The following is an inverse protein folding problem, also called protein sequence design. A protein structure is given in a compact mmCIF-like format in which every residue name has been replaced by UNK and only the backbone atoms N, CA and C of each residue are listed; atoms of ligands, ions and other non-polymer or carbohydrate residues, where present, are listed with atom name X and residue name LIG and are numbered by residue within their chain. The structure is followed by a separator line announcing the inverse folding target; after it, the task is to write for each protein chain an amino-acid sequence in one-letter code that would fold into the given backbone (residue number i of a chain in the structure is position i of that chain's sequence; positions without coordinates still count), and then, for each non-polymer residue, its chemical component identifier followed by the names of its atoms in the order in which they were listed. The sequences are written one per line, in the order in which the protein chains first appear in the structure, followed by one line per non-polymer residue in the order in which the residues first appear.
data_IF_745653468847
#
_entry.id   IF_745653468847
#
_cell.length_a   1.000
_cell.length_b   1.000
_cell.length_c   1.000
_cell.angle_alpha   90.00
_cell.angle_beta   90.00
_cell.angle_gamma   90.00
#
_symmetry.space_group_name_H-M   'P 1'
#
loop_
_entity.id
_entity.type
_entity.pdbx_description
1 polymer ?
#
# COMPACT_ATOMS: atom_id res chain seq x y z
N UNK A 1 27.12 16.23 25.11
CA UNK A 1 25.96 16.24 24.13
C UNK A 1 26.39 15.76 22.81
N UNK A 2 27.35 15.83 21.86
CA UNK A 2 27.90 16.15 20.59
C UNK A 2 28.07 13.71 20.54
N UNK A 3 29.29 13.65 21.33
CA UNK A 3 29.47 12.23 21.19
C UNK A 3 28.13 11.49 20.94
N UNK A 4 27.21 11.30 22.57
CA UNK A 4 25.85 10.70 22.52
C UNK A 4 25.41 11.16 21.17
N UNK A 5 24.90 12.32 20.58
CA UNK A 5 24.06 12.19 19.34
C UNK A 5 24.74 11.29 18.19
N UNK A 6 26.33 11.15 18.06
CA UNK A 6 26.75 10.17 16.79
C UNK A 6 26.60 8.34 17.53
N UNK A 7 26.76 8.17 18.78
CA UNK A 7 26.42 6.83 19.06
C UNK A 7 24.69 6.57 18.84
N UNK A 8 23.51 7.53 19.10
CA UNK A 8 22.76 6.97 19.05
C UNK A 8 22.40 6.99 17.13
N UNK A 9 22.89 7.99 16.46
CA UNK A 9 22.74 7.83 15.05
C UNK A 9 23.26 6.87 14.31
N UNK A 10 24.42 6.65 15.47
CA UNK A 10 25.48 4.61 14.64
C UNK A 10 23.97 4.19 14.85
N UNK A 11 23.13 3.93 15.86
CA UNK A 11 22.37 2.72 16.32
C UNK A 11 21.00 2.73 15.21
N UNK A 12 20.74 4.19 15.40
CA UNK A 12 19.42 4.30 14.22
C UNK A 12 19.82 3.75 12.73
N UNK A 13 20.39 4.21 12.13
CA UNK A 13 20.95 3.95 11.13
C UNK A 13 21.50 2.03 10.88
N UNK A 14 21.72 1.28 12.10
CA UNK A 14 22.20 0.03 11.80
C UNK A 14 21.05 -0.83 12.23
N UNK A 15 19.52 -0.16 13.07
CA UNK A 15 18.69 -0.36 12.85
C UNK A 15 17.79 -0.53 11.56
N UNK A 16 18.03 0.81 11.08
CA UNK A 16 17.19 1.16 9.91
C UNK A 16 17.49 -0.10 8.63
N UNK A 17 19.33 -0.23 8.46
CA UNK A 17 19.99 -1.18 7.67
C UNK A 17 18.89 -2.61 8.49
N UNK A 18 18.96 -2.97 9.19
CA UNK A 18 18.60 -4.53 9.92
C UNK A 18 16.86 -4.77 9.14
N UNK A 19 16.46 -3.59 9.60
CA UNK A 19 14.71 -3.37 9.59
C UNK A 19 14.46 -3.65 7.59
N UNK A 20 15.42 -3.11 7.15
CA UNK A 20 15.56 -3.01 5.90
C UNK A 20 15.36 -4.05 5.05
N UNK A 21 16.74 -4.64 5.80
CA UNK A 21 17.20 -6.02 5.18
C UNK A 21 16.27 -7.05 5.18
N UNK A 22 15.24 -7.13 6.85
CA UNK A 22 14.66 -8.21 7.11
C UNK A 22 13.31 -7.74 6.03
N UNK A 23 12.96 -6.82 6.05
CA UNK A 23 11.63 -6.40 5.19
C UNK A 23 12.14 -6.98 3.65
N UNK A 24 13.12 -6.57 3.37
CA UNK A 24 13.67 -7.29 2.23
C UNK A 24 13.78 -8.75 2.13
N UNK A 25 14.33 -9.30 2.71
CA UNK A 25 13.93 -11.08 2.76
C UNK A 25 12.73 -11.43 3.03
N UNK A 26 12.22 -10.93 3.75
CA UNK A 26 10.34 -11.26 3.58
C UNK A 26 9.83 -11.17 2.42
N UNK A 27 9.88 -10.22 1.53
CA UNK A 27 9.65 -9.37 0.72
C UNK A 27 10.18 -10.98 -0.35
N UNK A 28 11.75 -11.03 -0.72
CA UNK A 28 11.66 -11.89 -1.23
C UNK A 28 11.37 -13.58 -1.07
N UNK A 29 11.24 -14.10 0.29
CA UNK A 29 10.77 -15.19 0.86
C UNK A 29 9.14 -15.74 0.66
N UNK A 30 8.13 -14.32 0.69
CA UNK A 30 7.13 -14.15 0.07
C UNK A 30 6.60 -14.61 -1.45
N UNK A 31 7.86 -14.51 -2.27
CA UNK A 31 7.79 -14.55 -3.63
C UNK A 31 8.38 -16.35 -3.98
N UNK A 32 9.40 -16.71 -3.23
CA UNK A 32 9.99 -18.05 -3.18
C UNK A 32 9.40 -19.25 -2.17
N UNK A 33 8.67 -19.41 -1.23
CA UNK A 33 8.42 -20.27 -0.24
C UNK A 33 6.70 -20.05 -0.77
N UNK A 34 6.82 -21.31 -1.93
CA UNK A 34 5.84 -22.34 -2.21
C UNK A 34 6.22 -23.69 -1.87
N UNK A 35 7.66 -24.01 -1.27
CA UNK A 35 8.04 -24.50 -1.04
C UNK A 35 8.71 -25.15 0.41
N UNK A 36 7.88 -25.72 1.16
CA UNK A 36 8.69 -25.84 2.54
C UNK A 36 7.78 -25.47 3.86
N UNK A 37 6.97 -26.65 4.39
CA UNK A 37 5.98 -26.01 5.80
C UNK A 37 6.99 -26.24 6.80
N UNK A 38 7.08 -25.73 8.01
CA UNK A 38 7.67 -25.77 9.42
C UNK A 38 6.13 -26.39 10.21
N UNK A 39 6.50 -27.59 10.94
CA UNK A 39 5.76 -28.62 11.75
C UNK A 39 4.76 -27.13 12.44
N UNK A 40 3.56 -26.90 12.47
CA UNK A 40 2.84 -26.57 13.04
C UNK A 40 2.19 -26.95 14.30
N UNK A 41 2.01 -26.65 15.07
CA UNK A 41 0.91 -27.22 16.38
C UNK A 41 -0.35 -27.52 15.34
N UNK A 42 -1.21 -28.75 16.29
CA UNK A 42 -2.92 -29.08 15.29
C UNK A 42 -3.49 -28.07 15.16
N UNK A 43 -3.17 -27.08 14.52
CA UNK A 43 -4.62 -26.47 13.85
C UNK A 43 -4.59 -27.59 12.92
N UNK A 44 -6.57 -27.99 13.11
CA UNK A 44 -7.19 -28.86 12.55
C UNK A 44 -6.97 -28.54 11.17
N UNK A 45 -6.25 -29.08 9.92
CA UNK A 45 -6.05 -28.63 8.66
C UNK A 45 -6.90 -30.11 7.95
N UNK A 46 -7.77 -29.55 6.83
CA UNK A 46 -8.14 -30.23 6.34
C UNK A 46 -7.34 -31.79 5.45
N UNK A 47 -7.31 -33.16 5.81
CA UNK A 47 -7.06 -34.16 5.38
C UNK A 47 -8.00 -34.96 4.44
N UNK A 48 -7.67 -34.87 3.22
CA UNK A 48 -8.32 -35.96 2.03
C UNK A 48 -9.73 -35.38 2.21
N UNK A 49 -9.73 -34.55 2.12
CA UNK A 49 -11.22 -33.29 1.48
C UNK A 49 -11.71 -33.63 2.79
N UNK A 50 -11.62 -33.76 4.24
CA UNK A 50 -12.25 -34.06 5.55
C UNK A 50 -11.42 -32.81 6.22
N UNK A 51 -12.64 -31.96 6.88
CA UNK A 51 -12.26 -31.05 8.01
C UNK A 51 -12.93 -31.74 9.52
N UNK A 52 -11.88 -31.77 10.47
CA UNK A 52 -12.96 -31.92 11.87
C UNK A 52 -12.80 -30.80 13.01
N UNK A 53 -14.03 -30.13 13.10
CA UNK A 53 -13.63 -28.86 13.79
C UNK A 53 -14.79 -29.10 15.16
N UNK A 54 -15.22 -30.44 15.28
CA UNK A 54 -16.78 -30.48 16.58
C UNK A 54 -16.21 -30.19 17.75
N UNK A 55 -14.70 -29.93 17.47
CA UNK A 55 -14.16 -29.25 19.14
C UNK A 55 -14.20 -27.75 19.00
N UNK A 56 -14.59 -27.05 17.99
CA UNK A 56 -14.01 -25.57 17.93
C UNK A 56 -15.26 -24.84 18.67
N UNK A 57 -14.19 -23.74 19.62
CA UNK A 57 -15.43 -23.07 20.37
C UNK A 57 -15.87 -22.11 20.27
N UNK A 58 -17.15 -21.52 20.61
CA UNK A 58 -17.92 -20.87 20.24
C UNK A 58 -17.25 -19.35 20.14
N UNK A 59 -17.71 -18.94 19.14
CA UNK A 59 -16.99 -17.44 19.23
C UNK A 59 -15.64 -17.41 18.36
N UNK A 60 -15.01 -18.51 17.77
CA UNK A 60 -13.67 -18.32 17.39
C UNK A 60 -14.19 -18.89 15.73
N UNK A 61 -12.83 -18.48 15.04
CA UNK A 61 -12.58 -18.32 13.44
C UNK A 61 -11.34 -19.00 13.53
N UNK A 62 -11.97 -20.07 12.48
CA UNK A 62 -10.75 -21.00 11.86
C UNK A 62 -10.95 -20.39 10.27
N UNK A 63 -9.71 -21.51 9.99
CA UNK A 63 -9.09 -21.59 8.42
C UNK A 63 -9.92 -22.43 7.69
N UNK A 64 -10.52 -22.49 6.97
CA UNK A 64 -10.78 -23.97 6.17
C UNK A 64 -9.57 -24.65 5.32
N UNK A 65 -8.32 -24.40 5.46
CA UNK A 65 -7.18 -24.94 4.84
C UNK A 65 -6.88 -26.26 5.19
N UNK A 66 -5.57 -26.75 3.76
CA UNK A 66 -5.31 -28.32 3.87
C UNK A 66 -5.62 -28.92 2.80
N UNK A 67 -5.78 -29.98 2.71
CA UNK A 67 -6.26 -30.95 1.39
C UNK A 67 -7.53 -30.92 1.01
N UNK A 68 -8.08 -30.03 0.01
CA UNK A 68 -9.38 -30.25 -0.35
C UNK A 68 -9.27 -31.38 -2.16
N UNK A 69 -10.65 -31.59 -1.89
CA UNK A 69 -10.88 -32.78 -3.53
C UNK A 69 -10.71 -32.03 -4.59
N UNK A 70 -10.28 -32.29 -5.44
CA UNK A 70 -9.93 -30.98 -6.92
C UNK A 70 -10.45 -31.98 -7.94
N UNK A 71 -11.48 -31.37 -8.88
CA UNK A 71 -12.04 -31.83 -10.12
C UNK A 71 -11.26 -30.61 -11.06
N UNK A 72 -10.08 -30.99 -11.98
CA UNK A 72 -9.61 -29.83 -12.87
C UNK A 72 -10.51 -29.94 -13.90
N UNK A 73 -10.64 -28.61 -14.61
CA UNK A 73 -11.31 -28.95 -15.88
C UNK A 73 -12.78 -28.67 -16.03
N UNK A 74 -13.73 -29.13 -14.79
CA UNK A 74 -14.76 -29.77 -14.27
C UNK A 74 -15.60 -28.96 -13.57
N UNK A 75 -17.04 -28.19 -13.75
CA UNK A 75 -17.65 -27.57 -12.87
C UNK A 75 -19.04 -28.11 -12.55
N UNK A 76 -18.69 -29.61 -11.45
CA UNK A 76 -19.96 -30.18 -10.85
C UNK A 76 -20.34 -29.71 -9.78
N UNK A 77 -22.01 -29.61 -9.58
CA UNK A 77 -22.49 -29.64 -8.83
C UNK A 77 -22.61 -30.38 -7.41
N UNK A 78 -23.44 -30.04 -6.55
CA UNK A 78 -23.48 -31.46 -5.62
C UNK A 78 -23.81 -32.34 -6.13
N UNK A 79 -25.15 -32.37 -6.85
CA UNK A 79 -25.62 -33.90 -7.12
C UNK A 79 -24.47 -34.63 -7.65
N UNK A 80 -23.74 -33.91 -9.17
CA UNK A 80 -22.79 -34.86 -9.63
C UNK A 80 -21.42 -35.26 -9.02
N UNK A 81 -21.49 -34.42 -7.91
CA UNK A 81 -20.18 -35.21 -7.41
C UNK A 81 -20.67 -36.42 -6.48
N UNK A 82 -21.82 -36.84 -6.14
CA UNK A 82 -21.98 -38.12 -5.92
C UNK A 82 -21.80 -39.41 -6.28
N UNK A 83 -21.38 -39.00 -7.72
CA UNK A 83 -20.56 -39.97 -8.70
C UNK A 83 -19.12 -39.98 -9.45
N UNK A 84 -18.96 -38.91 -9.17
CA UNK A 84 -17.74 -38.41 -9.47
C UNK A 84 -16.32 -38.55 -8.50
N UNK A 85 -14.93 -38.73 -8.82
CA UNK A 85 -13.92 -38.81 -8.23
C UNK A 85 -13.26 -38.02 -8.21
N UNK A 86 -12.43 -37.81 -6.78
CA UNK A 86 -11.32 -36.25 -7.55
C UNK A 86 -10.34 -36.85 -7.80
N UNK A 87 -10.22 -36.32 -8.98
CA UNK A 87 -8.39 -36.25 -10.25
C UNK A 87 -7.31 -36.02 -8.58
N UNK A 88 -7.62 -35.63 -7.62
CA UNK A 88 -6.89 -35.09 -6.39
C UNK A 88 -7.07 -34.37 -5.39
N UNK A 89 -6.26 -34.87 -4.22
CA UNK A 89 -6.57 -33.55 -2.85
C UNK A 89 -5.39 -32.43 -3.33
N UNK A 90 -5.61 -31.14 -3.25
CA UNK A 90 -4.59 -30.11 -3.45
C UNK A 90 -4.87 -29.23 -2.52
N UNK A 91 -3.64 -28.50 -1.90
CA UNK A 91 -3.84 -27.76 -0.62
C UNK A 91 -4.35 -26.61 -0.77
N UNK A 92 -4.60 -26.27 -0.20
CA UNK A 92 -5.79 -24.80 -0.10
C UNK A 92 -5.24 -24.23 1.05
N UNK A 93 -5.29 -23.01 0.84
CA UNK A 93 -4.89 -21.93 -0.05
C UNK A 93 -3.92 -22.16 -1.15
N UNK A 94 -3.97 -21.99 -2.08
CA UNK A 94 -3.00 -22.03 -3.13
C UNK A 94 -3.92 -21.55 -4.53
N UNK A 95 -2.78 -20.83 -5.37
CA UNK A 95 -3.22 -21.14 -6.66
C UNK A 95 -3.39 -22.37 -7.25
N UNK A 96 -3.94 -22.44 -8.23
CA UNK A 96 -3.80 -24.15 -9.07
C UNK A 96 -2.41 -24.49 -10.19
N UNK A 97 -2.78 -22.92 -10.27
CA UNK A 97 -0.92 -23.10 -11.28
C UNK A 97 0.50 -23.76 -10.73
N UNK A 98 0.38 -23.91 -9.35
CA UNK A 98 1.63 -24.15 -8.55
C UNK A 98 1.01 -25.32 -8.32
N UNK A 99 0.10 -26.43 -8.51
CA UNK A 99 0.17 -28.04 -8.50
C UNK A 99 0.25 -28.45 -9.85
N UNK A 100 0.45 -29.67 -9.45
CA UNK A 100 1.23 -30.77 -10.60
C UNK A 100 0.25 -32.44 -9.85
N UNK A 101 -0.41 -32.37 -11.15
CA UNK A 101 -1.33 -33.87 -11.29
C UNK A 101 -0.62 -34.83 -12.04
N UNK A 102 0.04 -35.68 -10.92
CA UNK A 102 1.09 -36.15 -12.08
C UNK A 102 2.53 -35.54 -12.94
N UNK A 103 2.17 -36.14 -13.20
CA UNK A 103 3.51 -35.38 -14.81
C UNK A 103 3.19 -33.84 -14.79
N UNK A 104 1.87 -33.55 -14.92
CA UNK A 104 1.08 -32.26 -15.61
C UNK A 104 1.23 -31.09 -15.02
N UNK A 105 1.40 -30.03 -14.72
CA UNK A 105 1.72 -28.70 -13.85
C UNK A 105 0.31 -28.15 -14.85
N UNK A 106 -0.30 -27.65 -13.78
CA UNK A 106 -1.56 -26.84 -14.10
C UNK A 106 -1.82 -25.57 -15.06
N UNK A 107 -1.94 -25.60 -15.74
CA UNK A 107 -2.28 -24.06 -16.42
C UNK A 107 -2.54 -22.98 -15.96
N UNK A 108 -2.59 -21.72 -16.03
CA UNK A 108 -3.45 -20.45 -14.97
C UNK A 108 -4.58 -20.26 -15.00
N UNK A 109 -5.21 -20.72 -16.69
CA UNK A 109 -6.42 -20.51 -17.15
C UNK A 109 -7.24 -22.18 -17.19
N UNK A 110 -8.34 -21.78 -16.83
CA UNK A 110 -9.17 -22.77 -16.94
C UNK A 110 -10.32 -23.15 -15.94
N UNK A 111 -10.66 -23.90 -15.41
CA UNK A 111 -11.79 -24.28 -14.43
C UNK A 111 -11.38 -25.66 -13.48
N UNK A 112 -12.32 -25.28 -12.36
CA UNK A 112 -12.28 -26.31 -11.32
C UNK A 112 -13.32 -26.06 -10.58
N UNK A 113 -13.68 -27.50 -9.99
CA UNK A 113 -14.55 -27.67 -9.01
C UNK A 113 -13.88 -28.43 -7.25
N UNK A 114 -13.62 -27.82 -6.26
CA UNK A 114 -13.13 -27.94 -4.99
C UNK A 114 -14.22 -28.56 -4.02
N UNK A 115 -13.69 -29.41 -3.17
CA UNK A 115 -15.21 -29.84 -1.75
C UNK A 115 -14.03 -30.35 -1.01
N UNK A 116 -14.97 -30.15 -0.19
CA UNK A 116 -14.73 -30.30 1.47
C UNK A 116 -15.93 -30.55 2.10
N UNK A 117 -16.09 -31.57 3.25
CA UNK A 117 -16.68 -31.67 4.02
C UNK A 117 -16.24 -31.28 5.04
N UNK A 118 -16.78 -30.72 5.70
CA UNK A 118 -16.60 -29.92 7.36
C UNK A 118 -17.36 -30.58 8.75
N UNK A 119 -17.09 -31.85 9.81
CA UNK A 119 -17.92 -31.46 10.78
C UNK A 119 -17.57 -30.38 11.55
N UNK A 120 -19.12 -29.91 12.50
CA UNK A 120 -19.01 -28.87 13.07
C UNK A 120 -19.69 -29.44 14.24
N UNK A 121 -19.37 -28.45 15.73
CA UNK A 121 -20.13 -28.63 16.81
C UNK A 121 -21.94 -28.46 16.49
N UNK A 122 -22.32 -29.38 17.19
CA UNK A 122 -23.95 -29.31 17.48
C UNK A 122 -24.33 -28.79 18.54
N UNK A 123 -24.19 -27.35 18.47
CA UNK A 123 -24.35 -26.51 19.60
C UNK A 123 -25.59 -25.31 19.27
N UNK A 124 -26.05 -25.34 17.98
CA UNK A 124 -27.38 -24.66 17.82
C UNK A 124 -26.94 -22.76 17.60
N UNK A 125 -25.19 -23.22 16.93
CA UNK A 125 -25.01 -21.49 16.54
C UNK A 125 -25.29 -21.69 14.90
N UNK A 126 -25.15 -20.44 14.39
CA UNK A 126 -25.61 -19.95 13.18
C UNK A 126 -24.03 -20.17 12.33
N UNK A 127 -23.54 -20.70 11.44
CA UNK A 127 -22.79 -20.80 10.93
C UNK A 127 -22.36 -19.31 9.41
N UNK A 128 -20.84 -18.86 9.61
CA UNK A 128 -20.69 -17.90 8.23
C UNK A 128 -19.54 -18.48 7.71
N UNK A 129 -19.07 -18.23 6.50
CA UNK A 129 -18.10 -18.01 5.47
C UNK A 129 -17.59 -16.84 5.46
N UNK A 130 -16.55 -16.67 5.43
CA UNK A 130 -15.69 -15.13 4.77
C UNK A 130 -15.40 -15.37 3.79
N UNK A 131 -15.41 -15.33 2.43
CA UNK A 131 -14.94 -15.55 1.52
C UNK A 131 -14.44 -14.44 1.12
N UNK A 132 -13.16 -14.59 0.78
CA UNK A 132 -11.99 -13.28 0.36
C UNK A 132 -11.91 -13.63 -1.35
N UNK A 133 -11.54 -12.68 -1.64
CA UNK A 133 -11.56 -12.41 -3.59
C UNK A 133 -10.60 -13.83 -3.90
N UNK A 134 -11.09 -14.34 -4.81
CA UNK A 134 -10.86 -15.49 -5.71
C UNK A 134 -10.88 -15.35 -6.93
N UNK A 135 -10.05 -15.95 -7.60
CA UNK A 135 -9.39 -15.30 -8.98
C UNK A 135 -10.34 -16.56 -10.00
N UNK A 136 -11.38 -15.80 -10.61
CA UNK A 136 -11.68 -14.73 -11.18
C UNK A 136 -13.45 -14.67 -11.01
N UNK A 137 -14.07 -16.20 -10.80
CA UNK A 137 -15.34 -16.24 -10.72
C UNK A 137 -15.31 -17.57 -9.84
N UNK A 138 -16.47 -17.60 -8.97
CA UNK A 138 -17.13 -18.49 -8.29
C UNK A 138 -18.60 -18.88 -8.08
N UNK A 139 -18.75 -19.63 -7.36
CA UNK A 139 -20.18 -20.39 -6.99
C UNK A 139 -19.95 -21.20 -6.10
N UNK A 140 -20.44 -20.72 -4.86
CA UNK A 140 -20.49 -21.80 -3.99
C UNK A 140 -21.66 -22.36 -3.25
N UNK A 141 -21.87 -23.63 -3.02
CA UNK A 141 -22.66 -24.95 -2.36
C UNK A 141 -22.52 -25.24 -1.35
N UNK A 142 -23.42 -25.10 0.24
CA UNK A 142 -23.20 -25.63 1.06
C UNK A 142 -24.86 -26.59 1.60
N UNK A 143 -24.14 -27.77 1.60
CA UNK A 143 -25.41 -29.17 2.17
C UNK A 143 -26.42 -28.59 0.70
N UNK A 144 -25.84 -28.93 -0.52
CA UNK A 144 -26.80 -28.48 -1.68
C UNK A 144 -27.46 -27.20 -2.36
N UNK A 145 -27.20 -26.86 -1.28
CA UNK A 145 -28.07 -24.91 -1.32
C UNK A 145 -27.01 -24.16 -1.89
N UNK A 146 -27.51 -23.52 -3.17
CA UNK A 146 -26.29 -22.37 -3.60
C UNK A 146 -26.39 -21.48 -2.32
N UNK A 147 -24.67 -21.08 -2.25
CA UNK A 147 -25.19 -20.07 -0.66
C UNK A 147 -24.50 -19.16 -1.61
N UNK A 148 -23.72 -18.62 -2.23
CA UNK A 148 -22.92 -17.53 -2.80
C UNK A 148 -22.87 -17.82 -4.14
N UNK A 149 -22.32 -16.68 -5.35
CA UNK A 149 -21.39 -16.27 -6.08
C UNK A 149 -20.93 -15.22 -6.39
N UNK A 150 -19.74 -14.91 -7.20
CA UNK A 150 -19.52 -13.71 -7.91
C UNK A 150 -18.27 -14.04 -8.80
N UNK A 151 -19.15 -13.00 -10.21
CA UNK A 151 -19.31 -13.75 -11.31
C UNK A 151 -19.83 -14.85 -11.92
N UNK A 152 -19.51 -14.81 -13.05
CA UNK A 152 -20.28 -16.34 -13.20
C UNK A 152 -19.16 -17.15 -14.03
N UNK A 153 -19.22 -18.56 -13.34
CA UNK A 153 -18.15 -20.04 -13.97
C UNK A 153 -18.83 -20.40 -15.05
N UNK A 154 -17.82 -20.64 -15.95
CA UNK A 154 -17.92 -20.93 -17.32
C UNK A 154 -16.50 -21.81 -17.43
N UNK A 155 -16.64 -22.62 -18.07
CA UNK A 155 -15.68 -23.88 -19.07
C UNK A 155 -14.87 -22.98 -20.09
N UNK A 156 -15.20 -21.97 -20.53
CA UNK A 156 -14.08 -21.30 -21.66
C UNK A 156 -14.71 -19.41 -21.16
N UNK A 157 -13.06 -19.07 -21.58
CA UNK A 157 -13.04 -17.18 -21.63
C UNK A 157 -14.25 -16.58 -22.17
N UNK A 158 -15.35 -17.06 -23.26
CA UNK A 158 -16.19 -16.42 -23.60
C UNK A 158 -17.86 -17.13 -22.39
N UNK A 159 -17.47 -18.19 -21.69
CA UNK A 159 -18.62 -18.61 -20.93
C UNK A 159 -18.85 -17.95 -19.50
N UNK A 160 -17.20 -17.42 -19.25
CA UNK A 160 -17.18 -17.20 -17.54
C UNK A 160 -17.05 -15.89 -17.98
N UNK A 161 -17.79 -15.30 -16.52
CA UNK A 161 -17.38 -13.38 -16.21
C UNK A 161 -17.01 -13.57 -15.39
N UNK A 162 -15.53 -12.12 -15.34
CA UNK A 162 -14.79 -12.59 -13.73
C UNK A 162 -15.77 -11.57 -12.93
N UNK A 163 -15.28 -11.08 -11.69
CA UNK A 163 -15.32 -10.45 -10.72
C UNK A 163 -14.66 -10.47 -9.72
N UNK A 164 -14.85 -9.27 -8.61
CA UNK A 164 -13.69 -9.71 -7.42
C UNK A 164 -14.44 -8.94 -6.73
N UNK A 165 -15.22 -9.62 -5.84
CA UNK A 165 -16.14 -9.56 -4.46
C UNK A 165 -16.32 -10.40 -3.38
N UNK A 166 -15.17 -9.69 -2.41
CA UNK A 166 -15.00 -10.65 -1.27
C UNK A 166 -16.52 -10.50 -0.62
N UNK A 167 -16.87 -11.66 -0.12
CA UNK A 167 -18.47 -11.65 0.81
C UNK A 167 -18.56 -12.35 1.89
N UNK A 168 -19.53 -12.32 2.88
CA UNK A 168 -19.59 -12.78 3.96
C UNK A 168 -20.86 -13.76 3.96
N UNK A 169 -21.06 -15.35 3.75
CA UNK A 169 -22.08 -15.94 3.18
C UNK A 169 -23.06 -16.13 4.96
N UNK A 170 -24.12 -16.43 4.98
CA UNK A 170 -24.70 -16.94 6.01
C UNK A 170 -24.92 -18.15 5.70
N UNK A 171 -24.62 -19.19 6.77
CA UNK A 171 -25.45 -20.52 6.34
C UNK A 171 -26.52 -20.58 6.72
N UNK A 172 -27.74 -21.53 6.07
CA UNK A 172 -29.25 -21.21 6.62
C UNK A 172 -28.86 -22.94 7.68
N UNK A 173 -29.76 -22.52 8.59
CA UNK A 173 -30.07 -23.89 9.61
C UNK A 173 -29.43 -23.83 10.47
N UNK A 174 -29.91 -24.30 11.83
CA UNK A 174 -29.31 -24.27 13.00
C UNK A 174 -29.24 -26.19 13.64
N UNK A 175 -28.32 -26.62 14.06
CA UNK A 175 -28.06 -28.13 14.64
C UNK A 175 -27.49 -28.53 13.50
N UNK A 176 -26.98 -28.08 12.67
CA UNK A 176 -26.15 -28.93 11.37
C UNK A 176 -24.53 -29.74 12.34
N UNK A 177 -24.01 -31.07 12.12
CA UNK A 177 -23.20 -31.75 12.49
C UNK A 177 -22.50 -31.42 11.36
N UNK A 178 -22.97 -31.35 9.90
CA UNK A 178 -21.80 -31.16 8.75
C UNK A 178 -22.05 -30.20 8.05
N UNK A 179 -21.14 -29.68 7.38
CA UNK A 179 -20.77 -28.47 6.29
C UNK A 179 -20.63 -29.47 4.80
N UNK A 180 -20.99 -29.57 3.78
CA UNK A 180 -20.66 -30.07 2.79
C UNK A 180 -20.50 -28.83 1.81
N UNK A 181 -19.30 -28.61 1.51
CA UNK A 181 -18.92 -27.08 0.52
C UNK A 181 -18.50 -27.68 -0.67
N UNK A 182 -18.72 -27.20 -1.41
CA UNK A 182 -18.39 -27.30 -2.57
C UNK A 182 -18.46 -26.14 -3.66
N UNK A 183 -17.70 -25.69 -4.29
CA UNK A 183 -17.22 -24.40 -4.73
C UNK A 183 -16.22 -24.53 -6.38
N UNK A 184 -17.19 -24.46 -7.32
CA UNK A 184 -16.82 -23.78 -8.50
C UNK A 184 -15.98 -22.33 -8.84
N UNK A 185 -14.59 -23.12 -9.60
CA UNK A 185 -13.86 -21.47 -10.08
C UNK A 185 -14.00 -21.79 -11.39
N UNK A 186 -13.81 -20.37 -12.06
CA UNK A 186 -13.15 -20.32 -13.34
C UNK A 186 -12.53 -19.08 -13.34
N UNK A 187 -11.22 -19.25 -14.22
CA UNK A 187 -10.15 -18.26 -14.53
C UNK A 187 -9.52 -18.17 -15.73
N UNK A 188 -9.72 -16.84 -16.51
CA UNK A 188 -9.37 -16.96 -17.72
C UNK A 188 -8.69 -15.86 -18.27
N UNK A 189 -8.93 -14.65 -16.86
CA UNK A 189 -7.94 -13.17 -17.16
C UNK A 189 -7.11 -13.21 -16.08
N UNK A 190 -6.57 -13.71 -15.32
CA UNK A 190 -5.80 -13.62 -14.44
C UNK A 190 -4.59 -14.83 -14.30
N UNK A 191 -3.11 -14.22 -14.32
CA UNK A 191 -2.54 -15.25 -14.39
C UNK A 191 -2.01 -16.13 -13.00
N UNK A 192 -2.37 -15.99 -12.16
CA UNK A 192 -3.19 -17.14 -10.80
C UNK A 192 -4.77 -17.35 -11.01
N UNK A 193 -5.09 -18.65 -10.77
CA UNK A 193 -6.46 -18.98 -10.47
C UNK A 193 -6.59 -19.74 -9.55
N UNK A 194 -7.60 -20.61 -8.84
CA UNK A 194 -8.22 -21.05 -7.82
C UNK A 194 -8.34 -20.26 -6.30
N UNK A 195 -8.45 -21.02 -5.04
CA UNK A 195 -8.48 -20.62 -3.99
C UNK A 195 -6.79 -20.13 -3.43
N UNK A 196 -7.04 -19.01 -3.60
CA UNK A 196 -5.28 -18.45 -3.45
C UNK A 196 -4.76 -17.87 -2.11
N UNK A 197 -6.42 -17.87 -1.39
CA UNK A 197 -6.52 -17.03 0.16
C UNK A 197 -7.19 -18.06 1.23
N UNK A 198 -7.34 -18.27 2.40
CA UNK A 198 -7.79 -19.00 2.67
C UNK A 198 -9.21 -18.50 3.27
N UNK A 199 -10.76 -19.28 3.17
CA UNK A 199 -11.41 -19.41 3.49
C UNK A 199 -11.84 -19.32 4.92
N UNK A 200 -12.35 -18.48 5.59
CA UNK A 200 -12.88 -18.87 7.20
C UNK A 200 -14.41 -19.14 7.61
N UNK A 201 -14.39 -19.96 8.66
CA UNK A 201 -15.66 -20.37 9.08
C UNK A 201 -15.55 -19.96 10.81
N UNK A 202 -16.76 -19.46 10.69
CA UNK A 202 -17.03 -19.29 12.47
C UNK A 202 -18.68 -19.37 12.91
N UNK A 203 -18.80 -18.85 13.99
CA UNK A 203 -20.18 -18.10 14.13
C UNK A 203 -20.60 -16.67 13.72
N UNK A 204 -21.85 -16.70 12.92
CA UNK A 204 -22.00 -15.55 11.95
C UNK A 204 -21.76 -14.23 12.65
N UNK A 205 -21.83 -14.16 13.94
CA UNK A 205 -21.55 -12.92 14.87
C UNK A 205 -20.07 -12.63 14.99
N UNK A 206 -19.06 -13.31 14.96
CA UNK A 206 -17.89 -13.09 14.85
C UNK A 206 -17.56 -12.93 13.41
N UNK A 207 -18.04 -13.76 12.63
CA UNK A 207 -17.05 -13.44 11.37
C UNK A 207 -17.90 -11.85 10.97
N UNK A 208 -18.79 -11.40 11.11
CA UNK A 208 -19.91 -10.49 10.77
C UNK A 208 -18.63 -8.95 11.66
N UNK A 209 -18.58 -10.01 12.88
CA UNK A 209 -17.71 -8.53 13.87
C UNK A 209 -16.56 -8.44 13.30
N UNK A 210 -15.85 -9.47 12.51
CA UNK A 210 -14.19 -9.51 12.39
C UNK A 210 -14.49 -8.84 10.91
N UNK A 211 -15.45 -9.08 10.13
CA UNK A 211 -15.60 -8.22 8.47
C UNK A 211 -16.04 -6.68 8.85
N UNK A 212 -16.80 -6.21 9.43
CA UNK A 212 -16.82 -4.31 10.47
C UNK A 212 -15.67 -3.96 10.72
N UNK A 213 -14.44 -4.80 11.85
CA UNK A 213 -13.59 -4.23 12.23
C UNK A 213 -12.53 -4.15 10.86
N UNK A 214 -12.13 -4.57 9.83
CA UNK A 214 -12.02 -4.69 8.81
C UNK A 214 -12.01 -3.53 7.94
N UNK A 215 -13.85 -3.53 7.72
CA UNK A 215 -14.00 -2.06 6.93
C UNK A 215 -13.82 -1.04 7.48
N UNK A 216 -13.81 -1.04 8.71
CA UNK A 216 -13.98 0.00 9.11
C UNK A 216 -12.50 1.05 9.40
N UNK A 217 -11.11 -0.49 9.41
CA UNK A 217 -9.84 0.09 9.60
C UNK A 217 -9.40 0.00 7.78
N UNK A 218 -10.03 -0.04 6.86
CA UNK A 218 -9.78 0.26 5.34
C UNK A 218 -10.99 1.43 5.47
N UNK A 219 -11.49 1.93 5.72
CA UNK A 219 -12.74 3.45 5.74
C UNK A 219 -11.78 4.30 6.09
N UNK A 220 -10.86 4.24 7.42
CA UNK A 220 -10.53 4.70 8.45
C UNK A 220 -8.94 5.07 7.35
N UNK A 221 -8.29 4.63 6.84
CA UNK A 221 -7.19 4.67 6.05
C UNK A 221 -7.16 5.20 4.81
N UNK A 222 -8.70 5.31 4.13
CA UNK A 222 -9.17 5.86 2.57
C UNK A 222 -9.09 7.19 3.61
N UNK A 223 -10.46 7.76 4.54
CA UNK A 223 -10.32 8.78 5.02
C UNK A 223 -8.64 9.62 5.40
N UNK A 224 -8.21 9.20 6.05
CA UNK A 224 -6.73 9.86 6.47
C UNK A 224 -6.34 9.96 5.55
N UNK A 225 -6.17 9.22 4.35
CA UNK A 225 -5.40 9.77 3.03
C UNK A 225 -6.02 10.66 2.34
N UNK A 226 -6.78 10.55 2.13
CA UNK A 226 -7.77 11.41 1.80
C UNK A 226 -7.66 13.08 1.76
N UNK A 227 -8.00 13.16 3.29
CA UNK A 227 -8.00 14.66 4.01
C UNK A 227 -6.27 14.81 3.78
N UNK A 228 -5.43 14.18 3.99
CA UNK A 228 -3.84 14.59 3.70
C UNK A 228 -3.43 14.86 2.43
N UNK A 229 -4.02 14.56 1.20
CA UNK A 229 -4.23 15.08 -0.53
C UNK A 229 -4.60 15.92 -0.36
N UNK A 230 -6.04 16.22 0.24
CA UNK A 230 -6.52 17.42 -0.29
C UNK A 230 -5.66 18.49 0.62
N UNK A 231 -5.20 18.62 2.00
CA UNK A 231 -4.55 19.26 2.51
C UNK A 231 -3.22 19.64 1.78
N UNK A 232 -2.64 18.72 1.36
CA UNK A 232 -1.07 18.86 0.43
C UNK A 232 -1.49 19.73 -0.77
N UNK A 233 -2.58 19.63 -1.20
CA UNK A 233 -2.88 20.31 -2.47
C UNK A 233 -3.45 21.90 -2.36
N UNK A 234 -3.99 21.73 -1.37
CA UNK A 234 -4.24 23.05 -0.89
C UNK A 234 -3.15 24.20 -0.64
N UNK A 235 -2.39 23.07 0.06
CA UNK A 235 -0.64 24.23 0.13
C UNK A 235 -0.34 24.59 -0.95
N UNK A 236 0.04 23.36 -1.79
CA UNK A 236 0.59 23.70 -3.10
C UNK A 236 -0.43 24.70 -4.09
N UNK A 237 -1.17 24.78 -3.97
CA UNK A 237 -2.34 26.26 -5.02
C UNK A 237 -1.75 27.23 -4.32
N UNK A 238 -1.86 27.33 -2.85
CA UNK A 238 -1.10 28.80 -2.36
C UNK A 238 -0.09 28.51 -2.32
N UNK A 239 1.11 27.87 -2.80
CA UNK A 239 2.41 28.01 -2.99
C UNK A 239 3.19 26.91 -4.25
N UNK A 240 2.71 27.44 -5.57
CA UNK A 240 2.71 26.85 -6.52
C UNK A 240 4.41 26.57 -6.82
N UNK A 241 5.29 27.47 -5.99
CA UNK A 241 6.68 27.46 -6.64
C UNK A 241 7.42 25.97 -5.79
N UNK A 242 6.54 25.87 -5.00
CA UNK A 242 7.10 24.55 -3.75
C UNK A 242 6.37 23.12 -4.70
N UNK A 243 6.72 21.86 -5.50
CA UNK A 243 6.23 21.08 -6.22
C UNK A 243 5.74 19.69 -5.13
N UNK A 244 6.84 19.89 -4.20
CA UNK A 244 6.91 18.94 -2.96
C UNK A 244 5.47 18.67 -2.52
N UNK A 245 4.80 19.39 -2.06
CA UNK A 245 3.21 19.04 -1.58
C UNK A 245 2.41 18.45 -2.35
N UNK A 246 2.54 18.75 -3.68
CA UNK A 246 1.62 18.47 -5.02
C UNK A 246 2.32 17.05 -5.16
N UNK A 247 3.35 16.61 -5.27
CA UNK A 247 3.30 15.37 -5.40
C UNK A 247 3.09 14.04 -3.97
N UNK A 248 3.10 14.67 -2.88
CA UNK A 248 3.07 14.26 -1.59
C UNK A 248 1.39 13.88 -1.50
N UNK A 249 0.71 14.81 -1.94
CA UNK A 249 -0.67 14.74 -2.11
C UNK A 249 -1.36 14.01 -3.39
N UNK A 250 -0.71 14.04 -3.96
CA UNK A 250 -0.20 12.88 -5.75
C UNK A 250 -0.54 11.30 -5.40
N UNK A 251 0.65 11.01 -4.18
CA UNK A 251 0.77 9.71 -3.81
C UNK A 251 -0.41 9.57 -2.81
N UNK A 252 -0.57 10.36 -1.41
CA UNK A 252 -1.69 9.79 -0.89
C UNK A 252 -3.32 10.16 -1.33
N UNK A 253 -3.22 10.29 -2.35
CA UNK A 253 -4.85 10.26 -3.30
C UNK A 253 -4.50 8.97 -3.97
N UNK A 254 -3.52 8.25 -4.59
CA UNK A 254 -3.30 7.31 -4.98
C UNK A 254 -3.86 6.00 -3.89
N UNK A 255 -2.52 6.21 -3.04
CA UNK A 255 -2.62 5.78 -2.13
C UNK A 255 -4.00 5.02 -1.47
N UNK A 256 -5.15 6.04 -1.36
CA UNK A 256 -6.52 6.33 -0.98
C UNK A 256 -7.60 5.48 -2.14
N UNK A 257 -7.30 5.53 -3.10
CA UNK A 257 -7.56 4.76 -4.46
C UNK A 257 -7.78 3.26 -4.04
N UNK A 258 -6.57 2.94 -4.18
CA UNK A 258 -5.96 1.89 -3.89
C UNK A 258 -6.56 0.95 -2.90
N UNK A 259 -6.58 1.64 -1.84
CA UNK A 259 -6.71 0.99 -1.07
C UNK A 259 -8.47 0.84 -0.64
N UNK A 260 -9.20 1.86 -1.70
CA UNK A 260 -10.83 1.01 -1.93
C UNK A 260 -10.78 0.51 -2.63
N UNK A 261 -10.05 0.03 -3.70
CA UNK A 261 -10.11 -1.70 -4.72
C UNK A 261 -9.48 -2.42 -3.97
N UNK A 262 -8.55 -2.57 -2.85
CA UNK A 262 -8.24 -3.93 -2.39
C UNK A 262 -8.58 -4.37 -1.38
N UNK A 263 -8.34 -5.57 -0.44
CA UNK A 263 -9.12 -6.25 0.97
C UNK A 263 -10.43 -6.67 0.53
N UNK A 264 -11.12 -5.28 1.52
CA UNK A 264 -12.95 -5.71 1.47
C UNK A 264 -13.55 -5.20 0.17
N UNK A 265 -12.69 -4.71 -0.78
CA UNK A 265 -12.62 -3.88 -1.86
C UNK A 265 -14.15 -3.28 -2.28
N UNK A 266 -14.00 -1.93 -1.16
CA UNK A 266 -15.16 -0.65 -0.56
C UNK A 266 -15.55 -0.03 -1.73
N UNK A 267 -14.64 0.14 -2.91
CA UNK A 267 -15.81 0.40 -3.88
C UNK A 267 -16.42 0.04 -4.68
N UNK A 268 -16.53 -1.21 -5.23
CA UNK A 268 -17.55 -2.25 -5.26
C UNK A 268 -18.98 -2.29 -4.49
N UNK A 269 -18.75 -1.49 -3.24
CA UNK A 269 -20.07 -1.42 -2.11
C UNK A 269 -20.52 -0.07 -2.87
N UNK A 270 -19.85 1.05 -3.61
CA UNK A 270 -20.55 2.24 -3.77
C UNK A 270 -20.58 1.97 -5.20
N UNK A 271 -20.12 1.12 -5.92
CA UNK A 271 -20.30 1.41 -7.32
C UNK A 271 -20.07 0.28 -7.72
N UNK A 272 -21.03 -0.89 -7.92
CA UNK A 272 -21.23 -2.60 -7.89
C UNK A 272 -21.07 -2.40 -9.57
N UNK A 273 -21.72 -1.61 -10.65
CA UNK A 273 -20.67 -1.85 -11.76
C UNK A 273 -19.87 -1.43 -12.44
N UNK A 274 -18.70 -1.36 -11.65
CA UNK A 274 -16.97 -1.20 -12.08
C UNK A 274 -16.91 -2.71 -12.52
N UNK A 275 -16.25 -2.99 -13.98
CA UNK A 275 -16.08 -3.76 -14.48
C UNK A 275 -14.37 -4.28 -13.86
N UNK A 276 -14.34 -5.82 -13.64
CA UNK A 276 -13.22 -6.35 -12.71
C UNK A 276 -11.92 -6.25 -13.74
N UNK A 277 -12.05 -5.62 -15.31
CA UNK A 277 -10.87 -4.97 -16.21
C UNK A 277 -10.55 -3.99 -15.29
N UNK A 278 -11.20 -3.08 -15.33
CA UNK A 278 -11.05 -1.35 -15.11
C UNK A 278 -11.03 -1.36 -13.52
N UNK A 279 -11.33 -2.65 -12.57
CA UNK A 279 -10.53 -2.13 -11.07
C UNK A 279 -8.85 -2.49 -11.41
N UNK A 280 -8.89 -3.80 -11.64
CA UNK A 280 -7.46 -4.11 -11.99
C UNK A 280 -6.48 -3.58 -12.57
N UNK A 281 -6.82 -2.73 -13.66
CA UNK A 281 -6.65 -1.57 -14.50
C UNK A 281 -6.03 -0.87 -13.26
N UNK A 282 -7.01 0.01 -13.01
CA UNK A 282 -7.23 1.32 -11.97
C UNK A 282 -6.39 0.78 -10.90
N UNK A 283 -6.19 -0.23 -9.83
CA UNK A 283 -5.48 -0.89 -9.05
C UNK A 283 -3.94 -0.55 -9.57
N UNK A 284 -3.48 -1.11 -10.94
CA UNK A 284 -2.18 -1.36 -10.99
C UNK A 284 -1.34 -0.04 -11.75
N UNK A 285 -2.61 1.15 -12.05
CA UNK A 285 -1.99 2.34 -11.82
C UNK A 285 -1.94 3.24 -11.08
N UNK A 286 -2.65 2.64 -9.92
CA UNK A 286 -2.45 3.31 -8.46
C UNK A 286 -0.89 3.27 -8.04
N UNK A 287 -0.84 1.86 -8.46
CA UNK A 287 0.45 1.35 -8.01
C UNK A 287 1.38 2.34 -8.23
N UNK A 288 1.77 2.06 -9.59
CA UNK A 288 2.92 2.61 -10.56
C UNK A 288 2.78 4.32 -10.30
N UNK A 289 1.58 4.54 -10.54
CA UNK A 289 1.38 6.00 -9.96
C UNK A 289 1.63 6.21 -8.61
N UNK A 290 1.64 5.88 -7.59
CA UNK A 290 2.07 6.25 -6.36
C UNK A 290 3.87 5.80 -6.38
N UNK A 291 4.27 5.21 -7.11
CA UNK A 291 5.85 5.22 -6.91
C UNK A 291 6.61 6.34 -7.71
N UNK A 292 6.06 6.54 -8.57
CA UNK A 292 6.51 7.54 -9.42
C UNK A 292 6.43 8.97 -8.68
N UNK A 293 5.02 9.41 -7.48
CA UNK A 293 4.93 10.20 -6.88
C UNK A 293 5.92 10.41 -5.81
N UNK A 294 5.68 9.39 -4.79
CA UNK A 294 6.68 9.15 -4.02
C UNK A 294 7.72 9.48 -4.05
N UNK A 295 8.12 8.85 -5.19
CA UNK A 295 9.50 9.05 -5.95
C UNK A 295 10.16 10.54 -5.86
N UNK A 296 8.94 11.78 -6.50
CA UNK A 296 9.81 12.77 -7.21
C UNK A 296 9.24 13.22 -5.89
N UNK A 297 8.53 13.37 -4.90
CA UNK A 297 8.19 13.92 -3.60
C UNK A 297 9.61 13.64 -2.94
N UNK A 298 10.77 12.62 -2.90
CA UNK A 298 11.94 12.08 -1.90
C UNK A 298 12.55 12.77 -2.72
N UNK A 299 13.18 12.94 -4.06
CA UNK A 299 13.92 13.83 -4.80
C UNK A 299 13.78 15.23 -4.59
N UNK A 300 12.67 15.25 -4.32
CA UNK A 300 12.34 17.55 -4.16
C UNK A 300 12.85 17.51 -2.93
N UNK A 301 12.33 16.62 -1.71
CA UNK A 301 12.88 16.98 -0.55
C UNK A 301 14.55 16.69 -0.25
N UNK A 302 14.86 16.06 -0.95
CA UNK A 302 16.92 15.57 -0.36
C UNK A 302 17.32 15.48 -2.29
N UNK A 303 17.78 16.69 -3.12
CA UNK A 303 17.65 16.69 -4.40
C UNK A 303 19.24 16.44 -4.77
N UNK A 304 20.02 16.87 -3.38
CA UNK A 304 21.80 16.78 -3.05
C UNK A 304 21.87 15.06 -3.16
N UNK A 305 20.90 14.18 -2.37
CA UNK A 305 21.09 13.01 -2.06
C UNK A 305 20.49 11.82 -3.34
N UNK A 306 19.35 12.21 -3.96
CA UNK A 306 18.94 11.82 -4.78
C UNK A 306 19.66 12.11 -6.64
N UNK A 307 19.17 10.99 -7.31
CA UNK A 307 19.31 10.94 -8.66
C UNK A 307 18.74 11.77 -9.70
N UNK A 308 18.63 12.12 -10.68
CA UNK A 308 17.99 12.83 -11.61
C UNK A 308 18.15 12.15 -12.79
N UNK A 309 18.82 11.00 -13.05
CA UNK A 309 18.60 10.14 -14.34
C UNK A 309 18.08 9.04 -13.41
N UNK A 310 18.07 8.70 -12.13
CA UNK A 310 17.05 7.54 -11.62
C UNK A 310 15.42 8.07 -11.71
N UNK A 311 15.90 9.39 -11.36
CA UNK A 311 13.80 9.92 -11.44
C UNK A 311 13.28 10.22 -12.80
N UNK A 312 14.20 10.15 -13.72
CA UNK A 312 14.15 10.24 -15.48
C UNK A 312 13.58 8.59 -15.72
N UNK A 313 14.95 7.72 -15.85
CA UNK A 313 14.82 6.19 -15.41
C UNK A 313 13.10 6.04 -15.39
N UNK A 314 13.06 6.34 -14.17
CA UNK A 314 11.48 5.95 -13.23
C UNK A 314 10.58 6.57 -13.76
N UNK A 315 10.29 7.73 -14.31
CA UNK A 315 9.24 8.42 -15.08
C UNK A 315 8.92 7.33 -16.87
N UNK A 316 10.31 7.64 -17.06
CA UNK A 316 10.22 6.59 -18.30
C UNK A 316 9.36 5.42 -17.72
N UNK A 317 9.99 4.30 -17.52
CA UNK A 317 9.53 2.76 -16.68
C UNK A 317 8.15 3.24 -16.30
N UNK A 318 7.48 4.31 -15.56
CA UNK A 318 6.63 4.23 -15.05
C UNK A 318 5.48 4.59 -16.48
N UNK A 319 5.94 5.60 -16.95
CA UNK A 319 4.98 5.54 -18.26
C UNK A 319 4.81 4.86 -19.28
N UNK A 320 5.89 3.96 -19.87
CA UNK A 320 5.66 2.68 -20.31
C UNK A 320 4.89 2.00 -19.53
N UNK A 321 5.10 1.63 -18.54
CA UNK A 321 4.22 0.54 -17.88
C UNK A 321 2.94 1.22 -17.75
N UNK A 322 2.23 2.38 -17.52
CA UNK A 322 0.65 2.95 -17.38
C UNK A 322 0.52 2.64 -19.11
N UNK A 323 0.87 3.16 -20.25
CA UNK A 323 0.78 2.70 -21.56
C UNK A 323 0.36 1.47 -21.64
N UNK A 324 1.07 1.02 -21.38
CA UNK A 324 1.30 -0.85 -21.05
C UNK A 324 -0.22 -1.39 -20.35
N UNK A 325 -0.90 -0.85 -19.42
CA UNK A 325 -1.53 -0.85 -18.48
C UNK A 325 -3.18 -0.79 -19.24
N UNK A 326 -2.61 0.09 -19.96
CA UNK A 326 -4.47 0.94 -20.71
C UNK A 326 -4.59 0.37 -22.06
N UNK A 327 -3.16 -0.23 -22.80
CA UNK A 327 -3.30 -0.59 -24.09
C UNK A 327 -2.62 -2.14 -24.49
N UNK A 328 -2.48 -2.71 -23.57
CA UNK A 328 -2.48 -4.42 -23.12
C UNK A 328 -3.46 -5.62 -23.01
N UNK A 329 -3.55 -6.43 -23.44
CA UNK A 329 -4.80 -7.01 -22.71
C UNK A 329 -4.51 -7.53 -21.58
N UNK A 330 -5.54 -7.81 -20.39
CA UNK A 330 -5.59 -8.06 -19.09
C UNK A 330 -4.28 -9.36 -19.13
N UNK A 331 -4.57 -10.29 -19.54
CA UNK A 331 -3.96 -11.52 -19.51
C UNK A 331 -2.13 -11.07 -19.18
N UNK A 332 -1.93 -10.21 -20.78
CA UNK A 332 -0.83 -9.79 -20.10
C UNK A 332 -0.01 -8.57 -19.25
N UNK A 333 -0.95 -7.94 -19.26
CA UNK A 333 -0.86 -7.11 -17.66
C UNK A 333 -0.85 -7.89 -16.20
N UNK A 334 -1.47 -8.55 -15.84
CA UNK A 334 -1.35 -9.98 -14.81
C UNK A 334 -0.18 -10.33 -15.01
N UNK A 335 0.06 -11.42 -16.15
CA UNK A 335 1.78 -12.10 -16.26
C UNK A 335 2.47 -10.73 -15.97
N UNK A 336 2.56 -9.75 -16.01
CA UNK A 336 3.54 -9.09 -16.31
C UNK A 336 3.28 -8.44 -14.39
N UNK A 337 3.19 -8.93 -13.64
CA UNK A 337 3.01 -8.46 -12.19
C UNK A 337 4.51 -8.98 -11.50
N UNK A 338 5.03 -9.67 -11.79
CA UNK A 338 6.18 -10.21 -11.19
C UNK A 338 7.41 -9.18 -11.94
N UNK A 339 7.39 -8.99 -13.05
CA UNK A 339 8.71 -7.41 -13.52
C UNK A 339 8.01 -6.52 -12.67
N UNK A 340 6.98 -5.93 -12.17
CA UNK A 340 6.10 -5.03 -11.76
C UNK A 340 6.53 -5.31 -10.31
N UNK A 341 6.54 -5.91 -9.65
CA UNK A 341 7.16 -6.66 -8.05
C UNK A 341 8.73 -6.29 -8.02
N UNK A 342 9.64 -6.80 -9.03
CA UNK A 342 10.78 -7.01 -9.18
C UNK A 342 11.30 -5.10 -8.96
N UNK A 343 10.43 -4.57 -10.19
CA UNK A 343 10.37 -2.52 -10.10
C UNK A 343 9.86 -2.17 -9.04
N UNK A 344 9.18 -2.45 -8.09
CA UNK A 344 8.54 -1.71 -6.85
C UNK A 344 9.69 -2.18 -5.69
N UNK A 345 10.30 -3.31 -5.82
CA UNK A 345 11.48 -4.15 -5.11
C UNK A 345 12.86 -2.74 -5.53
N UNK A 346 13.30 -2.76 -6.34
CA UNK A 346 14.53 -2.06 -6.81
C UNK A 346 13.96 -0.70 -6.66
N UNK A 347 12.96 -0.19 -6.74
CA UNK A 347 12.73 1.70 -6.33
C UNK A 347 12.58 1.52 -4.95
N UNK A 348 12.31 0.62 -4.41
CA UNK A 348 11.93 0.86 -2.29
C UNK A 348 13.49 0.45 -2.14
N UNK A 349 14.60 0.00 -2.86
CA UNK A 349 15.75 -0.21 -2.31
C UNK A 349 16.38 0.99 -2.39
N UNK A 350 16.71 1.69 -3.41
CA UNK A 350 16.62 2.77 -3.99
C UNK A 350 16.41 3.84 -2.75
N UNK A 351 15.06 4.03 -2.69
CA UNK A 351 14.41 5.02 -2.10
C UNK A 351 15.04 5.41 -0.72
N UNK A 352 15.78 3.96 0.29
CA UNK A 352 16.08 3.77 1.24
C UNK A 352 17.83 3.88 1.12
N UNK A 353 18.30 3.96 0.06
CA UNK A 353 19.52 4.13 -0.07
C UNK A 353 19.62 6.25 -0.07
N UNK A 354 18.49 6.91 -0.34
CA UNK A 354 18.79 7.75 -0.45
C UNK A 354 18.27 8.32 1.07
N UNK A 355 16.98 7.64 1.70
CA UNK A 355 16.82 8.05 3.31
C UNK A 355 18.67 7.58 3.77
N UNK A 356 18.45 6.92 3.84
CA UNK A 356 20.27 6.52 4.75
C UNK A 356 20.90 7.52 4.08
N UNK A 357 21.80 8.02 2.95
CA UNK A 357 22.40 9.02 2.91
C UNK A 357 21.82 10.46 3.47
N UNK A 358 20.43 10.67 3.45
CA UNK A 358 20.37 11.69 4.08
C UNK A 358 20.19 11.78 5.61
N UNK A 359 20.44 10.75 6.18
CA UNK A 359 20.23 10.58 7.41
C UNK A 359 21.65 10.96 8.04
N UNK A 360 22.72 10.26 7.06
CA UNK A 360 24.02 9.95 7.59
C UNK A 360 25.00 11.87 6.80
N UNK A 361 24.22 12.41 6.25
CA UNK A 361 24.52 13.87 6.03
C UNK A 361 23.96 15.11 6.60
N UNK A 362 23.07 14.49 7.98
CA UNK A 362 22.22 15.22 8.70
C UNK A 362 21.44 16.29 8.30
N UNK A 363 20.62 15.65 7.18
CA UNK A 363 19.27 16.64 6.44
C UNK A 363 18.34 16.46 7.60
N UNK A 364 17.95 17.80 7.61
CA UNK A 364 17.03 18.38 8.22
C UNK A 364 15.28 16.94 8.08
N UNK A 365 14.88 16.89 9.77
CA UNK A 365 13.70 15.66 9.24
C UNK A 365 14.42 14.36 8.53
N UNK A 366 15.16 14.44 8.54
CA UNK A 366 15.92 12.97 7.69
C UNK A 366 15.35 11.52 8.91
N UNK A 367 15.55 12.23 9.91
CA UNK A 367 15.41 11.17 11.10
C UNK A 367 14.20 10.53 11.28
N UNK A 368 12.88 11.69 11.09
CA UNK A 368 11.58 11.38 11.30
C UNK A 368 11.28 11.11 10.24
N UNK A 369 11.40 10.97 8.93
CA UNK A 369 11.22 10.24 7.61
C UNK A 369 11.69 8.70 8.01
N UNK A 370 12.83 8.58 8.45
CA UNK A 370 13.56 6.82 8.15
C UNK A 370 12.66 6.21 9.70
N UNK A 371 12.47 7.00 10.63
CA UNK A 371 11.48 6.26 11.90
C UNK A 371 10.13 6.07 11.44
N UNK A 372 9.72 6.98 10.77
CA UNK A 372 7.95 6.88 10.11
C UNK A 372 7.94 5.48 9.21
N UNK A 373 9.12 5.10 8.43
CA UNK A 373 9.47 4.09 7.34
C UNK A 373 10.05 2.43 8.32
N UNK A 374 10.58 2.75 9.38
CA UNK A 374 11.23 1.55 10.20
C UNK A 374 9.81 1.17 10.82
N UNK A 375 8.74 2.05 11.43
CA UNK A 375 7.30 1.64 11.90
C UNK A 375 6.66 0.80 10.98
N UNK A 376 6.50 1.59 9.37
CA UNK A 376 5.91 0.67 8.70
C UNK A 376 6.49 -0.51 8.11
N UNK A 377 7.58 -0.76 7.91
CA UNK A 377 8.92 -1.74 7.59
C UNK A 377 8.19 -2.66 8.71
N UNK A 378 8.24 -2.25 10.00
CA UNK A 378 7.95 -3.43 11.40
C UNK A 378 6.74 -4.01 11.35
N UNK A 379 5.70 -3.36 11.15
CA UNK A 379 4.70 -3.28 11.02
C UNK A 379 3.96 -4.57 9.48
N UNK A 380 4.65 -4.48 8.13
CA UNK A 380 4.50 -4.94 7.35
C UNK A 380 5.18 -6.43 7.68
N UNK A 381 6.24 -6.73 8.76
CA UNK A 381 6.69 -7.85 9.00
C UNK A 381 6.05 -8.26 10.04
N UNK A 382 5.50 -7.62 10.62
CA UNK A 382 4.38 -8.04 11.97
C UNK A 382 2.88 -9.27 10.55
N UNK A 383 2.68 -8.02 10.11
CA UNK A 383 1.75 -8.65 9.57
C UNK A 383 1.94 -9.71 8.18
N UNK A 384 3.16 -9.73 7.56
CA UNK A 384 3.51 -11.51 7.16
C UNK A 384 3.80 -12.36 7.99
N UNK A 385 4.26 -12.46 9.57
CA UNK A 385 4.33 -13.36 10.19
C UNK A 385 3.37 -14.02 10.84
N UNK A 386 2.07 -12.87 10.65
CA UNK A 386 0.49 -12.85 11.57
C UNK A 386 0.18 -13.96 10.33
N UNK A 387 0.23 -13.55 8.99
CA UNK A 387 -0.43 -14.12 7.94
C UNK A 387 0.15 -15.73 7.95
N UNK A 388 1.40 -16.15 8.92
CA UNK A 388 2.12 -17.33 8.55
C UNK A 388 1.88 -18.37 9.71
N UNK A 389 1.08 -17.49 10.98
CA UNK A 389 0.73 -17.31 12.34
C UNK A 389 2.31 -18.12 13.06
N UNK A 390 3.03 -17.08 12.57
CA UNK A 390 4.28 -17.46 13.30
C UNK A 390 4.20 -15.92 14.82
N UNK A 391 3.24 -15.41 14.55
CA UNK A 391 2.80 -14.32 15.60
C UNK A 391 1.12 -14.16 15.56
N UNK A 392 0.87 -14.20 17.12
CA UNK A 392 -0.59 -13.97 17.49
C UNK A 392 -1.10 -12.14 17.68
N UNK A 393 -0.60 -11.66 16.64
CA UNK A 393 -0.50 -10.26 16.93
C UNK A 393 -2.03 -9.52 16.57
N UNK A 394 -1.89 -9.83 14.83
CA UNK A 394 -2.95 -8.91 14.12
C UNK A 394 -2.39 -7.94 13.17
N UNK A 395 -3.47 -7.55 12.08
CA UNK A 395 -2.44 -6.85 10.94
C UNK A 395 -2.17 -5.39 11.69
N UNK A 396 -1.38 -4.74 11.41
CA UNK A 396 -0.70 -3.77 11.86
C UNK A 396 -0.08 -2.86 11.03
N UNK A 397 -0.12 -3.36 9.38
CA UNK A 397 0.08 -2.66 8.37
C UNK A 397 -0.35 -1.46 8.14
N UNK A 398 -1.80 -0.69 8.21
CA UNK A 398 -2.55 -0.45 8.39
C UNK A 398 -2.21 1.09 9.12
N UNK A 399 -2.28 0.35 10.61
CA UNK A 399 -1.60 1.70 11.59
C UNK A 399 -0.31 2.15 11.07
N UNK A 400 1.11 1.29 10.67
CA UNK A 400 1.84 1.38 10.12
C UNK A 400 2.37 2.60 9.26
N UNK A 401 1.53 2.12 7.94
CA UNK A 401 1.24 3.32 6.91
C UNK A 401 0.54 4.61 7.40
N UNK A 402 -0.15 4.98 8.28
CA UNK A 402 -1.24 5.94 8.77
C UNK A 402 0.15 6.79 9.87
N UNK A 403 1.40 6.12 10.73
CA UNK A 403 2.50 6.54 11.35
C UNK A 403 3.28 7.44 10.37
N UNK A 404 3.97 6.45 9.03
CA UNK A 404 4.53 7.00 8.36
C UNK A 404 4.31 8.07 7.51
N UNK A 405 2.94 8.35 6.91
CA UNK A 405 2.48 9.36 6.00
C UNK A 405 2.26 10.40 7.04
N UNK A 406 1.85 10.33 8.50
CA UNK A 406 2.01 11.22 9.53
C UNK A 406 3.15 11.93 9.16
N UNK A 407 4.36 10.83 9.40
CA UNK A 407 5.52 11.67 9.50
C UNK A 407 6.41 12.09 8.58
N UNK A 408 5.88 12.21 7.14
CA UNK A 408 6.38 12.74 6.11
C UNK A 408 5.78 14.14 6.16
N UNK A 409 3.72 13.77 6.24
CA UNK A 409 3.83 15.28 6.27
C UNK A 409 3.98 16.07 7.61
N UNK A 410 4.38 16.17 8.86
CA UNK A 410 4.81 16.68 9.88
C UNK A 410 6.63 17.30 9.25
N UNK A 411 7.28 16.40 8.52
CA UNK A 411 8.58 16.61 7.61
C UNK A 411 8.36 17.95 6.92
N UNK A 412 7.09 17.32 6.41
CA UNK A 412 6.74 18.59 5.05
C UNK A 412 6.65 20.21 5.64
N UNK A 413 5.53 19.91 6.78
CA UNK A 413 5.14 21.09 7.10
C UNK A 413 5.82 22.19 8.07
N UNK A 414 6.80 21.17 8.50
CA UNK A 414 8.63 21.65 9.81
C UNK A 414 8.91 22.41 8.80
N UNK A 415 9.30 21.80 7.35
CA UNK A 415 9.73 22.43 6.56
C UNK A 415 9.73 23.80 6.19
N UNK A 416 7.98 23.79 6.34
CA UNK A 416 7.66 25.23 5.81
C UNK A 416 7.55 26.24 6.50
N UNK A 417 7.60 25.86 7.86
CA UNK A 417 7.18 26.74 9.47
C UNK A 417 8.49 27.79 9.08
N UNK A 418 9.56 26.54 9.26
CA UNK A 418 11.25 27.05 9.60
C UNK A 418 11.40 28.08 7.92
N UNK A 419 11.06 28.01 6.89
CA UNK A 419 11.32 28.94 5.46
C UNK A 419 10.60 30.16 5.74
N UNK A 420 9.09 29.83 6.50
CA UNK A 420 8.38 30.83 6.60
C UNK A 420 9.29 32.16 7.82
N UNK A 421 9.63 31.52 8.94
CA UNK A 421 10.40 32.20 10.06
C UNK A 421 11.59 32.74 9.28
N UNK A 422 12.33 32.11 8.50
CA UNK A 422 13.54 32.56 7.93
C UNK A 422 13.35 33.55 7.08
N UNK A 423 12.12 33.68 6.53
CA UNK A 423 11.59 34.96 5.25
C UNK A 423 11.10 36.00 6.16
N UNK A 424 10.24 35.67 7.47
CA UNK A 424 10.25 37.07 8.42
C UNK A 424 11.59 37.91 8.77
N UNK A 425 12.35 36.84 9.08
CA UNK A 425 13.50 37.48 9.98
C UNK A 425 14.61 38.02 8.88
N UNK A 426 14.38 37.94 7.58
CA UNK A 426 15.10 38.15 6.40
C UNK A 426 14.27 39.91 6.22
N UNK A 427 12.90 39.66 5.93
CA UNK A 427 12.56 40.85 6.23
C UNK A 427 12.34 41.83 6.89
N UNK A 428 12.54 41.79 8.05
CA UNK A 428 12.97 42.74 9.58
C UNK A 428 14.61 42.98 9.40
N UNK A 429 15.74 42.53 8.89
CA UNK A 429 16.72 42.35 8.15
C UNK A 429 16.83 43.80 7.02
N UNK A 430 15.79 43.65 6.34
CA UNK A 430 16.46 44.05 4.87
C UNK A 430 15.37 45.69 5.47
N UNK A 431 14.31 45.95 6.54
CA UNK A 431 13.54 46.87 7.08
C UNK A 431 15.18 47.44 7.38
N UNK A 432 15.45 47.18 8.28
CA UNK A 432 16.51 47.59 9.73
C UNK A 432 17.64 48.15 8.63
N UNK A 433 18.16 47.47 7.64
CA UNK A 433 19.05 47.98 6.81
C UNK A 433 18.48 49.11 5.78
N UNK A 434 17.83 49.56 5.37
CA UNK A 434 16.74 50.45 4.80
C UNK A 434 16.91 51.51 5.24
N UNK A 435 16.57 51.12 7.09
CA UNK A 435 16.66 52.45 7.47
C UNK A 435 17.65 53.20 7.86
N UNK A 436 18.92 51.90 8.17
CA UNK A 436 20.37 52.70 8.81
C UNK A 436 20.37 53.18 7.07
N UNK A 437 20.32 52.70 5.61
CA UNK A 437 21.05 53.54 4.16
C UNK A 437 20.24 54.53 4.34
N UNK A 438 18.80 55.20 4.80
CA UNK A 438 18.58 56.15 5.03
C UNK A 438 18.99 57.48 5.29
N UNK A 439 19.53 56.95 7.22
CA UNK A 439 19.90 58.08 7.79
C UNK A 439 21.38 58.39 7.24
N UNK A 440 22.20 56.87 7.11
CA UNK A 440 23.57 57.61 6.66
C UNK A 440 23.50 58.44 4.89
N UNK A 441 22.47 58.48 4.35
CA UNK A 441 22.21 58.95 3.20
C UNK A 441 21.94 61.17 3.65
N UNK A 442 21.22 60.55 4.54
CA UNK A 442 20.59 61.62 5.05
C UNK A 442 22.06 62.86 6.14
N UNK A 443 22.55 62.19 6.37
CA UNK A 443 23.65 62.38 6.98
C UNK A 443 24.89 63.08 6.21
N UNK A 444 25.32 61.95 4.94
CA UNK A 444 25.88 62.79 3.78
C UNK A 444 25.43 63.86 3.02
N UNK A 445 24.35 63.70 2.34
CA UNK A 445 23.43 65.25 2.33
C UNK A 445 23.74 66.10 2.84
N UNK A 446 23.57 66.02 4.34
CA UNK A 446 23.80 67.70 5.32
C UNK A 446 25.76 67.77 4.98
N UNK A 447 26.06 66.61 5.52
CA UNK A 447 27.52 67.03 5.35
C UNK A 447 28.03 67.92 4.15
N UNK A 448 27.28 67.47 2.66
CA UNK A 448 27.76 68.43 1.41
C UNK A 448 27.30 69.29 1.29
N UNK A 449 25.89 70.00 1.93
CA UNK A 449 25.17 71.13 1.96
C UNK A 449 26.17 72.25 2.93
N UNK A 450 26.41 71.67 3.98
CA UNK A 450 27.76 72.23 4.57
C UNK A 450 28.84 72.98 4.07
N UNK A 451 30.01 71.71 3.11
CA UNK A 451 30.31 71.91 2.53
C UNK A 451 30.79 72.72 1.65
N UNK A 452 29.10 72.57 0.46
CA UNK A 452 29.00 73.18 -0.26
C UNK A 452 28.52 75.02 -0.07
N UNK A 453 28.23 75.04 1.56
CA UNK A 453 28.15 76.65 2.18
C UNK A 453 29.03 77.18 2.40
N UNK A 454 29.94 76.45 2.94
CA UNK A 454 31.41 76.78 3.19
C UNK A 454 32.46 77.19 1.78
N UNK A 455 32.04 76.68 0.83
CA UNK A 455 33.04 76.73 -0.33
C UNK A 455 31.96 78.16 -0.81
N UNK A 456 30.65 78.36 -1.09
CA UNK A 456 30.36 79.79 -1.33
C UNK A 456 30.60 80.71 -0.87
N UNK A 457 30.59 80.18 0.33
CA UNK A 457 31.34 81.74 1.39
C UNK A 457 32.53 82.28 1.28
N UNK A 458 33.33 81.13 0.85
CA UNK A 458 34.62 81.14 0.89
C UNK A 458 35.47 81.85 -0.79
N UNK A 459 34.17 81.76 -2.07
CA UNK A 459 34.29 81.92 -3.09
C UNK A 459 33.64 83.68 -2.98
N UNK A 460 32.85 84.11 -2.32
CA UNK A 460 32.74 85.46 -1.86
C UNK A 460 33.48 86.12 -1.11
N UNK A 461 34.12 85.52 -0.52
CA UNK A 461 35.38 86.34 0.47
C UNK A 461 36.64 86.57 -0.56
N UNK A 462 36.99 85.49 -1.23
CA UNK A 462 38.24 85.54 -2.67
C UNK A 462 37.39 86.92 -4.02
N UNK A 463 35.99 86.77 -4.29
CA UNK A 463 35.86 87.99 -4.86
C UNK A 463 35.85 89.12 -4.61
N UNK A 464 35.66 89.37 -3.71
CA UNK A 464 35.31 90.73 -2.51
C UNK A 464 36.94 91.25 -2.85
N UNK A 465 37.72 90.34 -2.50
CA UNK A 465 39.41 90.83 -2.06
C UNK A 465 40.07 91.14 -3.69
N UNK A 466 39.27 90.47 -5.24
CA UNK A 466 39.89 90.57 -6.06
C UNK A 466 39.27 92.16 -6.40
N UNK A 467 38.32 92.75 -6.19
CA UNK A 467 37.82 93.68 -6.33
C UNK A 467 38.13 94.99 -5.61
N UNK A 468 38.84 95.06 -5.17
CA UNK A 468 39.73 95.42 -4.14
C UNK A 468 41.24 96.12 -4.02
N UNK A 469 41.88 95.06 -5.12
CA UNK A 469 43.55 95.57 -5.80
C UNK A 469 43.31 95.93 -6.87
#
# INVERSE_FOLDING_TARGET
MAQMSKYNQSIILKWAYVTLLLSLQVLLTSCAVARERPLQEPHTSAVQGLLDLTALPKGEITKLDGEWAFYWNHLYTPGELMTARPRAYVSVPSAWNAYTLGEEKLASYGSATYELQVLVPNDGRVWALDVPVVFTAYRIWVNQVEAASSGTVGQSAQSAVPAKYPQVVYLPGTGQTSLHIVIQVSNYENYRGGLWQSIQLGDATSITVSQQFRIIGEAFLIGVMGIMAFYHFGIYILRRKEPAPLYFGGYCLLIALRSAMVGDVLIMRIYPGLSWEALIRSEYFCVIGSLWFFNSFLYRLYPQDGSRRFKSLLTWVCSAFGLFIMAGSIQLVTEALLFLQLFILFTALYMCAVFIRAVSRRREGALAAVAGAMVLGAAIMNDVLYLRGLVHTGNFTTLGLFVFIFAQSYLLSSGFAKAFSSSEELAGKLIHLNASLEEKVRQRTRALEQVNKANVIHRRFIGRNVILA
#
